data_IF_118555578087
#
_entry.id   IF_118555578087
#
_cell.length_a   1.000
_cell.length_b   1.000
_cell.length_c   1.000
_cell.angle_alpha   90.00
_cell.angle_beta   90.00
_cell.angle_gamma   90.00
#
_symmetry.space_group_name_H-M   'P 1'
#
loop_
_entity.id
_entity.type
_entity.pdbx_description
1 polymer ?
#
# COMPACT_ATOMS: atom_id res chain seq x y z
N UNK A 1 -9.46 11.70 9.79
CA UNK A 1 -9.59 10.67 9.31
C UNK A 1 -9.63 10.97 7.67
N UNK A 2 -9.10 10.32 6.61
CA UNK A 2 -9.31 10.94 4.96
C UNK A 2 -10.91 9.47 5.11
N UNK A 3 -12.08 10.23 4.32
CA UNK A 3 -13.25 9.63 4.09
C UNK A 3 -13.47 9.83 2.43
N UNK A 4 -13.74 8.88 1.46
CA UNK A 4 -14.54 9.14 0.24
C UNK A 4 -16.01 9.81 0.19
N UNK A 5 -16.20 10.34 -0.79
CA UNK A 5 -17.56 11.10 -0.96
C UNK A 5 -19.05 9.86 -1.04
N UNK A 6 -19.36 10.02 -0.51
CA UNK A 6 -20.64 8.71 -0.44
C UNK A 6 -21.08 8.61 -1.38
N UNK A 7 -21.62 9.84 -2.41
CA UNK A 7 -21.20 9.49 -4.11
C UNK A 7 -20.87 8.78 -4.87
N UNK A 8 -19.39 8.41 -4.32
CA UNK A 8 -18.50 7.62 -5.22
C UNK A 8 -18.08 6.54 -4.17
N UNK A 9 -18.61 6.00 -3.73
CA UNK A 9 -18.57 4.55 -2.78
C UNK A 9 -19.69 3.84 -3.77
N UNK A 10 -18.96 2.18 -3.71
CA UNK A 10 -19.27 0.68 -4.40
C UNK A 10 -19.97 0.62 -3.28
N UNK A 11 -20.68 -0.35 -3.01
CA UNK A 11 -21.45 -0.93 -2.45
C UNK A 11 -20.15 -2.30 -2.09
N UNK A 12 -20.33 -2.78 -0.61
CA UNK A 12 -19.51 -3.62 -0.11
C UNK A 12 -19.57 -5.04 -0.34
N UNK A 13 -21.02 -5.25 -0.84
CA UNK A 13 -20.79 -6.74 -1.46
C UNK A 13 -20.69 -7.23 -2.68
N UNK A 14 -20.58 -6.11 -3.42
CA UNK A 14 -19.23 -6.09 -4.74
C UNK A 14 -17.98 -5.91 -4.63
N UNK A 15 -17.69 -5.64 -3.45
CA UNK A 15 -15.99 -5.92 -2.71
C UNK A 15 -15.46 -7.23 -2.56
N UNK A 16 -15.44 -8.62 -3.35
CA UNK A 16 -15.37 -9.62 -2.85
C UNK A 16 -13.93 -9.67 -2.29
N UNK A 17 -12.87 -9.68 -3.13
CA UNK A 17 -11.28 -9.72 -2.71
C UNK A 17 -11.24 -8.76 -1.81
N UNK A 18 -11.60 -7.57 -1.84
CA UNK A 18 -11.30 -6.30 -0.81
C UNK A 18 -12.00 -6.66 0.45
N UNK A 19 -12.90 -7.29 0.80
CA UNK A 19 -13.29 -7.96 1.76
C UNK A 19 -12.41 -9.17 2.46
N UNK A 20 -11.76 -10.18 1.48
CA UNK A 20 -10.88 -10.96 1.67
C UNK A 20 -9.74 -10.64 2.34
N UNK A 21 -9.23 -9.89 1.69
CA UNK A 21 -8.19 -9.31 1.90
C UNK A 21 -7.76 -8.50 2.93
N UNK A 22 -9.08 -7.86 3.42
CA UNK A 22 -9.39 -6.75 4.89
C UNK A 22 -9.23 -8.01 6.14
N UNK A 23 -10.24 -8.99 5.74
CA UNK A 23 -10.49 -10.00 6.72
C UNK A 23 -8.83 -11.08 6.96
N UNK A 24 -7.74 -11.01 5.79
CA UNK A 24 -7.12 -12.00 5.82
C UNK A 24 -6.04 -11.08 6.67
N UNK A 25 -5.83 -10.11 6.39
CA UNK A 25 -5.03 -9.16 7.39
C UNK A 25 -5.42 -8.64 9.10
N UNK A 26 -6.55 -8.84 9.13
CA UNK A 26 -7.17 -8.25 10.66
C UNK A 26 -7.16 -10.06 11.33
N UNK A 27 -7.20 -11.11 10.58
CA UNK A 27 -7.01 -12.66 11.22
C UNK A 27 -5.74 -13.16 11.75
N UNK A 28 -4.68 -12.35 10.65
CA UNK A 28 -3.23 -12.73 10.44
C UNK A 28 -2.78 -12.01 11.80
N UNK A 29 -3.16 -10.35 12.28
CA UNK A 29 -2.78 -9.16 13.03
C UNK A 29 -2.78 -10.58 14.52
N UNK A 30 -4.24 -10.94 14.36
CA UNK A 30 -5.02 -11.34 15.50
C UNK A 30 -4.31 -13.15 15.87
N UNK A 31 -3.63 -13.51 15.06
CA UNK A 31 -2.90 -14.27 15.08
C UNK A 31 -1.49 -13.79 15.81
N UNK A 32 -1.04 -13.07 15.22
CA UNK A 32 0.57 -12.23 15.60
C UNK A 32 0.52 -12.10 16.81
N UNK A 33 -0.29 -11.51 17.47
CA UNK A 33 -0.69 -10.98 18.84
C UNK A 33 -1.01 -11.82 20.22
N UNK A 34 -1.71 -13.35 19.45
CA UNK A 34 -1.85 -13.89 20.35
C UNK A 34 -0.52 -15.16 20.42
N UNK A 35 0.54 -14.87 19.38
CA UNK A 35 1.87 -15.73 19.78
C UNK A 35 2.71 -15.02 20.89
N UNK A 36 2.63 -16.34 22.01
CA UNK A 36 3.03 -15.87 23.24
C UNK A 36 4.91 -15.55 22.86
N UNK A 37 5.50 -15.99 21.77
CA UNK A 37 6.64 -16.53 21.37
C UNK A 37 7.23 -14.97 20.88
N UNK A 38 6.64 -14.22 20.00
CA UNK A 38 6.85 -13.37 19.06
C UNK A 38 7.30 -13.94 17.78
N UNK A 39 7.51 -14.77 17.76
CA UNK A 39 8.77 -15.26 16.79
C UNK A 39 7.59 -15.15 15.19
N UNK A 40 6.47 -15.50 15.33
CA UNK A 40 5.67 -15.34 13.80
C UNK A 40 6.03 -13.22 13.35
N UNK A 41 6.17 -12.90 14.34
CA UNK A 41 6.89 -11.47 13.69
C UNK A 41 8.48 -11.33 12.86
N UNK A 42 9.04 -12.05 13.85
CA UNK A 42 10.28 -12.33 12.81
C UNK A 42 10.40 -13.26 11.82
N UNK A 43 10.03 -14.62 11.88
CA UNK A 43 9.99 -15.72 10.59
C UNK A 43 9.20 -15.00 9.62
N UNK A 44 8.41 -14.09 9.53
CA UNK A 44 7.00 -14.50 8.77
C UNK A 44 7.45 -12.52 7.86
N UNK A 45 8.28 -12.08 8.55
CA UNK A 45 8.68 -10.68 7.75
C UNK A 45 9.55 -10.54 6.72
N UNK A 46 9.88 -9.94 5.98
CA UNK A 46 10.76 -9.58 5.06
C UNK A 46 12.18 -8.91 5.44
N UNK A 47 12.98 -9.88 5.22
CA UNK A 47 14.49 -9.36 5.46
C UNK A 47 15.12 -8.92 4.08
N UNK A 48 15.70 -8.01 3.75
CA UNK A 48 16.90 -7.90 2.37
C UNK A 48 17.45 -9.04 2.61
N UNK A 49 18.42 -8.89 3.70
CA UNK A 49 19.64 -9.72 3.28
C UNK A 49 19.52 -11.32 3.17
N UNK A 50 18.12 -11.96 3.77
CA UNK A 50 17.79 -13.48 3.18
C UNK A 50 17.23 -13.46 1.79
N UNK A 51 16.67 -12.24 1.54
CA UNK A 51 16.27 -11.97 -0.29
C UNK A 51 17.46 -11.82 -1.29
N UNK A 52 18.19 -11.54 -0.47
CA UNK A 52 19.65 -11.49 -1.54
C UNK A 52 20.71 -12.65 -1.33
N UNK A 53 20.50 -13.35 -0.10
CA UNK A 53 20.95 -15.05 0.11
C UNK A 53 20.00 -15.85 -0.47
N UNK A 54 19.11 -15.73 -1.17
CA UNK A 54 18.37 -16.80 -1.92
C UNK A 54 16.92 -17.68 -0.69
N UNK A 55 17.48 -16.91 0.76
CA UNK A 55 16.85 -17.45 1.73
C UNK A 55 15.32 -16.86 2.11
N UNK A 56 14.54 -17.49 2.49
CA UNK A 56 12.92 -17.19 2.82
C UNK A 56 12.43 -16.41 1.98
N UNK A 57 12.43 -16.64 0.73
CA UNK A 57 11.52 -15.67 -0.37
C UNK A 57 10.03 -15.83 0.19
N UNK A 58 9.74 -17.15 0.62
CA UNK A 58 7.96 -16.90 0.85
C UNK A 58 7.62 -15.72 1.83
N UNK A 59 8.95 -15.12 2.05
CA UNK A 59 8.56 -13.55 2.96
C UNK A 59 8.31 -12.21 2.47
N UNK A 60 8.66 -12.56 1.19
CA UNK A 60 8.04 -11.43 0.41
C UNK A 60 6.83 -11.22 -0.20
N UNK A 61 5.69 -12.69 0.06
CA UNK A 61 4.50 -12.73 0.33
C UNK A 61 3.60 -12.71 1.66
N UNK A 62 4.25 -13.00 2.47
CA UNK A 62 3.64 -13.34 4.40
C UNK A 62 3.92 -11.87 4.55
N UNK A 63 4.89 -11.42 4.77
CA UNK A 63 5.43 -9.84 4.91
C UNK A 63 4.16 -8.93 5.23
N UNK A 64 3.35 -9.20 3.83
CA UNK A 64 2.38 -8.19 2.71
C UNK A 64 1.43 -8.47 3.85
N UNK A 65 0.73 -9.15 5.25
CA UNK A 65 -0.72 -9.20 5.64
C UNK A 65 -0.01 -9.19 7.38
N UNK A 66 1.81 -8.99 7.76
CA UNK A 66 2.03 -8.52 8.95
C UNK A 66 1.93 -7.46 9.43
N UNK A 67 2.40 -7.00 10.69
CA UNK A 67 2.04 -5.46 10.97
C UNK A 67 2.44 -5.25 12.43
N UNK A 68 3.20 -4.24 12.26
CA UNK A 68 4.22 -3.87 13.92
C UNK A 68 3.84 -3.77 14.51
N UNK A 69 2.27 -2.90 14.87
CA UNK A 69 1.53 -2.87 16.30
C UNK A 69 0.05 -2.12 15.51
N UNK A 70 -0.88 -1.95 16.65
CA UNK A 70 -2.34 -2.01 16.49
C UNK A 70 -2.32 -0.85 15.66
N UNK A 71 -1.89 0.50 15.64
CA UNK A 71 -1.71 1.19 14.69
C UNK A 71 -1.87 1.71 13.19
N UNK A 72 -0.76 0.55 13.16
CA UNK A 72 0.28 0.28 11.58
C UNK A 72 -1.24 -0.40 11.59
N UNK A 73 -2.03 -1.24 11.93
CA UNK A 73 -2.69 -1.90 11.37
C UNK A 73 -4.07 -1.34 10.82
N UNK A 74 -4.42 -0.10 11.92
CA UNK A 74 -5.79 0.66 11.67
C UNK A 74 -5.20 1.31 10.80
N UNK A 75 -4.13 2.29 10.16
CA UNK A 75 -3.55 3.20 9.41
C UNK A 75 -3.35 2.66 8.00
N UNK A 76 -3.78 1.02 7.56
CA UNK A 76 -3.37 0.06 6.62
C UNK A 76 -4.77 -0.10 6.27
N UNK A 77 -5.15 -0.81 6.83
CA UNK A 77 -6.81 -1.15 7.06
C UNK A 77 -7.75 0.36 6.88
N UNK A 78 -7.20 1.05 7.24
CA UNK A 78 -8.77 2.78 6.94
C UNK A 78 -8.19 2.87 5.37
N UNK A 79 -6.64 3.21 5.41
CA UNK A 79 -6.57 3.39 3.60
C UNK A 79 -7.03 3.13 2.67
N UNK A 80 -6.56 1.47 2.76
CA UNK A 80 -7.36 0.30 2.03
C UNK A 80 -8.52 0.52 1.48
N UNK A 81 -9.42 0.17 2.36
CA UNK A 81 -10.67 0.77 2.64
C UNK A 81 -11.50 1.76 1.93
N UNK A 82 -10.22 3.20 1.97
CA UNK A 82 -10.98 4.16 0.99
C UNK A 82 -10.51 4.34 -0.36
N UNK A 83 -9.67 3.07 -0.22
CA UNK A 83 -9.44 2.90 -2.13
C UNK A 83 -9.77 1.82 -2.87
N UNK A 84 -10.33 0.68 -2.28
CA UNK A 84 -10.08 -0.71 -2.65
C UNK A 84 -11.69 -0.59 -3.52
N UNK A 85 -12.24 0.18 -3.24
CA UNK A 85 -13.95 -0.50 -3.65
C UNK A 85 -14.31 0.03 -4.86
N UNK A 86 -13.77 1.43 -5.00
CA UNK A 86 -13.50 1.43 -6.34
C UNK A 86 -12.33 1.13 -7.52
N UNK A 87 -11.15 0.52 -6.61
CA UNK A 87 -9.95 -0.41 -8.10
C UNK A 87 -10.80 -1.75 -7.99
N UNK A 88 -11.28 -2.62 -7.49
CA UNK A 88 -11.97 -3.35 -7.43
C UNK A 88 -13.46 -3.52 -8.66
N UNK A 89 -14.07 -2.77 -8.41
CA UNK A 89 -15.59 -2.25 -9.34
C UNK A 89 -14.65 -1.79 -10.15
N UNK A 90 -13.42 -1.17 -10.89
CA UNK A 90 -13.06 -0.72 -12.03
C UNK A 90 -12.52 -2.23 -13.00
N UNK A 91 -10.91 -2.72 -12.21
CA UNK A 91 -10.36 -3.33 -12.60
C UNK A 91 -11.26 -5.16 -12.94
N UNK A 92 -11.73 -5.67 -12.31
CA UNK A 92 -12.90 -6.07 -11.28
C UNK A 92 -11.67 -7.41 -10.52
N UNK A 93 -12.44 -8.37 -10.03
CA UNK A 93 -11.63 -9.11 -9.43
C UNK A 93 -10.42 -9.86 -9.19
N UNK A 94 -9.73 -10.37 -10.48
CA UNK A 94 -8.64 -10.80 -10.77
C UNK A 94 -7.48 -9.97 -10.89
N UNK A 95 -8.17 -8.82 -11.66
CA UNK A 95 -6.56 -7.87 -11.72
C UNK A 95 -6.52 -6.96 -10.65
N UNK A 96 -7.82 -6.85 -9.78
CA UNK A 96 -7.32 -6.23 -8.77
C UNK A 96 -6.52 -7.40 -7.99
N UNK A 97 -6.33 -8.33 -7.19
CA UNK A 97 -5.95 -9.18 -6.28
C UNK A 97 -4.20 -9.30 -7.27
N UNK A 98 -4.50 -9.46 -8.79
CA UNK A 98 -3.36 -9.17 -9.45
C UNK A 98 -2.37 -8.09 -9.05
N UNK A 99 -2.96 -6.74 -8.99
CA UNK A 99 -2.48 -5.39 -8.86
C UNK A 99 -2.10 -5.51 -7.34
N UNK A 100 -2.74 -6.04 -6.58
CA UNK A 100 -2.29 -5.79 -4.99
C UNK A 100 -0.89 -6.96 -4.86
N UNK A 101 -1.20 -8.01 -5.42
CA UNK A 101 0.05 -8.68 -5.22
C UNK A 101 1.43 -8.47 -5.74
N UNK A 102 0.83 -7.81 -6.74
CA UNK A 102 2.51 -6.98 -7.57
C UNK A 102 2.82 -5.76 -6.74
N UNK A 103 2.16 -4.92 -6.76
CA UNK A 103 2.48 -3.55 -5.85
C UNK A 103 2.96 -3.81 -4.80
N UNK A 104 2.80 -5.44 -4.26
CA UNK A 104 3.21 -5.64 -2.51
C UNK A 104 4.88 -5.87 -2.84
N UNK A 105 5.14 -6.69 -3.83
CA UNK A 105 6.25 -7.64 -4.27
C UNK A 105 7.00 -6.74 -4.27
N UNK A 106 6.60 -5.37 -5.41
CA UNK A 106 7.75 -4.38 -6.33
C UNK A 106 8.29 -3.78 -5.40
N UNK A 107 7.43 -3.41 -4.20
CA UNK A 107 7.46 -2.43 -2.98
C UNK A 107 8.66 -2.71 -1.95
N UNK A 108 8.87 -4.67 -2.00
CA UNK A 108 9.54 -5.30 -1.13
C UNK A 108 10.73 -4.98 -1.89
N UNK A 109 10.24 -5.18 -3.60
CA UNK A 109 11.80 -5.44 -4.23
C UNK A 109 12.63 -3.85 -4.20
N UNK A 110 11.45 -2.65 -4.31
CA UNK A 110 12.54 -2.00 -4.34
C UNK A 110 13.15 -1.54 -3.21
N UNK A 111 12.38 -1.72 -1.99
CA UNK A 111 13.20 -1.52 -1.01
C UNK A 111 14.43 -2.28 -0.18
N UNK A 112 14.06 -3.64 -0.62
CA UNK A 112 15.35 -4.58 -0.79
C UNK A 112 16.79 -4.09 -1.80
N UNK A 113 16.50 -3.26 -2.83
CA UNK A 113 17.23 -2.65 -3.65
C UNK A 113 18.05 -1.59 -3.36
N UNK A 114 16.85 -0.49 -2.58
CA UNK A 114 17.50 0.59 -1.67
C UNK A 114 18.58 0.72 -0.74
N UNK A 115 18.76 -0.68 0.08
CA UNK A 115 19.61 -0.97 1.18
C UNK A 115 21.20 -1.24 0.19
N UNK A 116 21.00 -1.62 -1.06
CA UNK A 116 22.57 -1.66 -1.98
C UNK A 116 23.01 -0.13 -2.18
N UNK A 117 21.89 0.60 -2.17
CA UNK A 117 22.11 1.86 -2.80
C UNK A 117 22.44 2.88 -1.40
N UNK A 118 22.47 2.81 -0.28
CA UNK A 118 22.97 3.44 0.79
C UNK A 118 24.13 2.84 1.17
N UNK A 119 25.70 3.43 0.84
CA UNK A 119 26.74 2.69 0.72
C UNK A 119 26.88 2.64 2.55
N UNK A 120 26.09 3.43 3.85
CA UNK A 120 27.14 3.55 4.99
C UNK A 120 26.47 2.63 5.91
N UNK A 121 24.85 2.75 5.15
CA UNK A 121 23.80 2.04 6.22
C UNK A 121 22.99 0.87 5.92
N UNK A 122 23.33 0.25 4.78
CA UNK A 122 22.93 -0.75 3.71
C UNK A 122 23.18 -1.58 4.43
N UNK A 123 24.12 -2.17 4.58
CA UNK A 123 24.29 -3.31 5.32
C UNK A 123 23.45 -3.35 6.36
N UNK A 124 23.47 -2.60 7.82
CA UNK A 124 22.41 -2.65 8.61
C UNK A 124 20.86 -2.47 8.46
N UNK A 125 20.76 -1.91 7.38
CA UNK A 125 19.01 -1.83 7.12
C UNK A 125 19.02 -3.05 6.39
N UNK A 126 19.78 -3.96 5.36
CA UNK A 126 19.46 -5.27 4.96
C UNK A 126 18.68 -6.16 6.06
N UNK A 127 19.12 -5.89 7.21
CA UNK A 127 19.03 -7.37 8.45
C UNK A 127 17.83 -6.67 8.66
N UNK A 128 17.50 -5.37 8.89
CA UNK A 128 15.79 -4.68 9.27
C UNK A 128 15.02 -5.47 8.75
N UNK A 129 14.03 -6.26 9.61
CA UNK A 129 12.61 -7.03 9.18
C UNK A 129 11.28 -5.94 8.31
N UNK A 130 10.96 -6.17 7.09
CA UNK A 130 10.05 -5.14 6.99
C UNK A 130 8.96 -6.04 6.76
N UNK A 131 7.92 -4.80 7.01
CA UNK A 131 6.36 -5.65 7.03
C UNK A 131 5.27 -4.50 7.17
N UNK A 132 4.13 -5.11 6.52
CA UNK A 132 2.43 -3.85 6.46
C UNK A 132 2.43 -4.56 5.22
N UNK A 133 0.92 -4.25 4.92
CA UNK A 133 0.42 -4.10 3.67
C UNK A 133 0.40 -2.91 2.38
N UNK A 134 1.05 -2.03 3.17
CA UNK A 134 1.12 -0.61 2.62
C UNK A 134 1.81 -0.62 1.57
N UNK A 135 3.05 -1.42 1.09
CA UNK A 135 3.17 -1.35 -0.15
C UNK A 135 2.21 -1.82 -1.39
N UNK A 136 1.56 -2.97 -0.99
CA UNK A 136 0.19 -3.19 -1.77
C UNK A 136 -1.08 -2.15 -1.88
N UNK A 137 -0.98 -1.31 -0.49
CA UNK A 137 -2.02 -0.71 -0.68
C UNK A 137 -1.34 0.90 -1.55
N UNK A 138 -0.22 1.05 -1.43
CA UNK A 138 0.49 2.70 -2.48
C UNK A 138 0.09 1.95 -3.63
N UNK A 139 0.17 0.92 -3.86
CA UNK A 139 0.15 0.21 -5.89
C UNK A 139 -1.83 0.75 -6.03
N UNK A 140 -2.74 0.25 -4.66
CA UNK A 140 -3.77 0.36 -4.99
C UNK A 140 -4.41 2.32 -5.42
N UNK A 141 -3.38 2.99 -4.32
CA UNK A 141 -3.21 4.52 -4.63
C UNK A 141 -2.75 4.50 -5.80
N UNK A 142 -1.60 4.26 -6.65
CA UNK A 142 -1.11 4.77 -7.44
C UNK A 142 -2.45 4.26 -8.87
N UNK A 143 -3.36 3.45 -8.30
CA UNK A 143 -4.21 2.86 -9.42
C UNK A 143 -5.35 3.68 -9.43
N UNK A 144 -6.20 4.24 -8.33
CA UNK A 144 -7.37 4.95 -7.66
C UNK A 144 -6.38 6.79 -8.40
N UNK A 145 -5.41 7.06 -8.35
CA UNK A 145 -5.11 8.47 -9.35
C UNK A 145 -4.84 8.14 -10.33
N UNK A 146 -4.42 7.01 -11.31
CA UNK A 146 -4.84 6.93 -12.76
C UNK A 146 -6.25 7.10 -13.03
N UNK A 147 -6.92 6.07 -12.28
CA UNK A 147 -8.81 5.84 -12.87
C UNK A 147 -9.55 6.58 -12.26
N UNK A 148 -9.25 7.24 -10.86
CA UNK A 148 -10.54 8.03 -10.23
C UNK A 148 -9.83 9.80 -9.61
N UNK A 149 -8.84 10.14 -9.84
CA UNK A 149 -8.62 11.77 -9.57
C UNK A 149 -9.21 12.47 -8.98
N UNK A 150 -11.08 12.24 -9.90
CA UNK A 150 -11.61 13.46 -9.83
C UNK A 150 -12.58 13.26 -8.76
N UNK A 151 -12.82 11.94 -8.13
CA UNK A 151 -13.52 11.81 -7.14
C UNK A 151 -12.86 12.81 -5.69
N UNK A 152 -13.94 12.53 -4.58
CA UNK A 152 -14.05 13.67 -3.73
C UNK A 152 -13.38 13.02 -2.70
N UNK A 153 -12.32 13.17 -2.16
CA UNK A 153 -12.42 13.25 -0.30
C UNK A 153 -12.18 14.04 0.59
N UNK A 154 -12.93 13.47 1.44
CA UNK A 154 -13.20 14.11 2.55
C UNK A 154 -12.09 15.29 4.10
N UNK A 155 -11.74 16.01 4.21
CA UNK A 155 -10.29 16.04 5.14
C UNK A 155 -10.74 16.25 6.31
N UNK A 156 -10.48 16.02 7.50
CA UNK A 156 -10.37 16.98 8.75
C UNK A 156 -9.55 18.65 8.19
N UNK A 157 -10.42 19.44 8.68
CA UNK A 157 -9.62 20.86 8.60
C UNK A 157 -8.33 20.64 9.68
N UNK A 158 -7.72 22.12 9.55
CA UNK A 158 -6.71 22.15 10.60
C UNK A 158 -6.97 22.35 12.25
N UNK A 159 -8.48 22.90 12.35
CA UNK A 159 -8.75 23.19 13.63
C UNK A 159 -9.48 21.83 14.16
N UNK A 160 -9.71 20.43 13.11
CA UNK A 160 -10.48 19.26 13.46
C UNK A 160 -12.15 19.22 13.69
N UNK A 161 -12.60 20.74 13.67
CA UNK A 161 -14.30 20.97 13.54
C UNK A 161 -14.67 21.00 12.38
N UNK A 162 -14.27 21.10 10.88
CA UNK A 162 -14.95 20.68 9.40
C UNK A 162 -14.30 19.93 8.92
N UNK A 163 -14.88 19.58 7.81
CA UNK A 163 -14.46 18.96 6.64
C UNK A 163 -14.29 19.63 5.51
N UNK A 164 -12.92 19.52 5.40
CA UNK A 164 -12.19 19.94 3.17
C UNK A 164 -12.54 19.16 2.33
N UNK A 165 -12.87 19.05 1.56
CA UNK A 165 -13.66 18.80 0.59
C UNK A 165 -12.20 18.86 -0.56
N UNK A 166 -11.24 17.84 -1.07
CA UNK A 166 -10.50 18.18 -1.78
C UNK A 166 -10.79 16.69 -3.10
N UNK A 167 -9.44 16.91 -4.27
CA UNK A 167 -9.95 15.49 -4.94
C UNK A 167 -8.95 14.44 -4.54
N UNK A 168 -9.41 13.25 -5.04
CA UNK A 168 -8.77 12.22 -4.57
C UNK A 168 -7.26 12.35 -5.25
N UNK A 169 -7.01 12.73 -6.36
CA UNK A 169 -5.67 13.57 -7.32
C UNK A 169 -5.07 14.10 -6.75
N UNK A 170 -5.18 15.29 -5.81
CA UNK A 170 -4.90 16.10 -5.21
C UNK A 170 -4.14 15.49 -4.09
N UNK A 171 -4.87 14.68 -2.94
CA UNK A 171 -4.31 14.07 -1.98
C UNK A 171 -3.70 13.41 -2.18
N UNK A 172 -3.52 12.12 -3.07
CA UNK A 172 -2.90 10.93 -3.03
C UNK A 172 -1.48 11.80 -3.75
N UNK A 173 -1.34 12.52 -4.63
CA UNK A 173 -0.35 12.57 -5.57
C UNK A 173 0.70 13.80 -4.56
N UNK A 174 0.14 14.63 -3.24
CA UNK A 174 0.57 14.97 -2.47
C UNK A 174 1.07 14.07 -1.15
N UNK A 175 0.41 13.30 -1.08
CA UNK A 175 0.85 12.28 0.15
C UNK A 175 2.14 11.36 -0.65
N UNK A 176 2.06 10.55 -2.03
CA UNK A 176 3.10 10.29 -3.04
C UNK A 176 4.33 11.01 -2.61
N UNK A 177 4.64 12.42 -3.30
CA UNK A 177 5.26 13.12 -2.96
C UNK A 177 6.28 13.53 -1.36
N UNK A 178 5.19 13.09 -0.78
CA UNK A 178 5.60 13.22 0.85
C UNK A 178 6.84 11.86 0.96
N UNK A 179 5.90 10.94 0.52
CA UNK A 179 7.11 9.51 0.36
C UNK A 179 7.75 9.28 -0.07
N UNK A 180 8.30 9.59 -1.42
CA UNK A 180 9.08 9.98 -1.84
C UNK A 180 10.40 11.08 -1.48
N UNK A 181 9.50 12.28 -0.80
CA UNK A 181 10.69 13.21 0.17
C UNK A 181 11.32 12.17 1.18
N UNK A 182 10.49 11.19 1.61
CA UNK A 182 11.03 10.76 3.37
C UNK A 182 11.92 9.51 2.03
N UNK A 183 11.52 9.11 1.30
CA UNK A 183 12.25 7.62 0.64
C UNK A 183 13.90 8.43 0.62
N UNK A 184 13.96 9.70 -0.56
CA UNK A 184 15.32 10.32 -0.77
C UNK A 184 15.40 10.76 0.79
N UNK A 185 15.70 11.57 1.38
CA UNK A 185 15.93 11.88 3.11
C UNK A 185 16.42 10.64 3.45
N UNK A 186 16.19 9.27 3.15
CA UNK A 186 16.33 7.97 4.15
C UNK A 186 17.59 7.35 3.59
N UNK A 187 18.06 7.58 2.39
CA UNK A 187 19.20 7.73 1.41
C UNK A 187 20.08 8.61 2.32
N UNK A 188 20.20 9.67 3.44
CA UNK A 188 21.18 10.33 3.83
C UNK A 188 21.28 9.80 4.86
N UNK A 189 19.95 9.63 5.87
CA UNK A 189 20.14 9.26 7.24
C UNK A 189 18.64 8.64 7.44
N UNK A 190 18.88 7.33 7.41
CA UNK A 190 17.77 6.52 7.51
C UNK A 190 17.01 6.15 8.94
N UNK A 191 17.60 7.31 9.67
CA UNK A 191 17.20 7.48 11.10
C UNK A 191 16.30 8.41 11.80
N UNK A 192 16.01 9.43 10.62
CA UNK A 192 15.59 10.81 11.20
C UNK A 192 14.19 10.58 11.07
N UNK A 193 13.70 9.70 10.31
CA UNK A 193 12.23 9.05 9.69
C UNK A 193 11.58 8.30 10.30
N UNK A 194 12.22 7.52 11.19
CA UNK A 194 12.04 6.09 12.07
C UNK A 194 11.94 5.23 11.13
N UNK A 195 11.24 3.63 11.31
CA UNK A 195 11.63 2.90 10.59
C UNK A 195 10.32 2.35 9.06
N UNK A 196 9.99 3.34 8.72
CA UNK A 196 9.44 3.21 7.76
C UNK A 196 9.95 2.58 6.47
N UNK A 197 9.57 1.57 5.85
CA UNK A 197 9.87 1.08 4.48
C UNK A 197 9.64 2.09 3.36
N UNK A 198 9.65 3.55 3.58
CA UNK A 198 9.26 4.51 2.37
C UNK A 198 9.74 4.19 0.86
N UNK A 199 10.62 3.29 0.43
CA UNK A 199 10.88 2.77 -0.76
C UNK A 199 10.07 1.63 -1.19
N UNK A 200 9.31 0.93 -0.16
CA UNK A 200 8.50 0.07 -0.43
C UNK A 200 7.08 0.56 -1.00
N UNK A 201 6.43 1.66 -0.29
CA UNK A 201 5.73 2.70 -0.92
C UNK A 201 6.10 3.28 -2.12
N UNK A 202 6.78 3.61 -2.65
CA UNK A 202 7.48 3.94 -3.63
C UNK A 202 7.43 3.30 -5.21
N UNK A 203 7.59 1.97 -4.55
CA UNK A 203 7.70 0.92 -5.65
C UNK A 203 6.29 0.57 -5.88
N UNK A 204 5.26 0.71 -4.62
CA UNK A 204 4.28 -0.13 -4.98
C UNK A 204 2.97 0.39 -5.76
N UNK A 205 3.23 1.99 -5.64
CA UNK A 205 3.01 3.11 -6.13
C UNK A 205 3.00 2.42 -7.23
N UNK A 206 4.39 3.00 -7.54
CA UNK A 206 4.93 2.90 -9.57
C UNK A 206 4.00 2.01 -9.76
N UNK A 207 4.28 0.64 -9.67
CA UNK A 207 3.45 -0.88 -9.86
C UNK A 207 2.16 -0.57 -10.18
N UNK A 208 1.75 -0.27 -9.34
CA UNK A 208 -0.30 -0.03 -9.48
C UNK A 208 -0.38 1.36 -10.70
N UNK A 209 -0.03 2.03 -10.52
CA UNK A 209 -0.03 3.26 -11.50
C UNK A 209 0.52 2.84 -12.88
N UNK A 210 1.66 1.74 -13.35
CA UNK A 210 1.61 1.46 -14.79
C UNK A 210 0.43 0.62 -14.43
N UNK A 211 0.13 -0.60 -13.80
CA UNK A 211 -0.81 -1.39 -14.26
C UNK A 211 -2.02 -0.78 -14.68
N UNK A 212 -2.52 0.27 -13.76
CA UNK A 212 -3.90 1.14 -14.31
C UNK A 212 -3.73 1.67 -15.83
N UNK A 213 -2.21 2.36 -15.87
CA UNK A 213 -1.89 3.23 -16.99
C UNK A 213 -2.38 1.85 -18.25
N UNK A 214 -1.48 1.16 -18.07
CA UNK A 214 -2.12 -0.22 -19.48
C UNK A 214 -3.54 -0.80 -19.57
N UNK A 215 -4.22 -0.68 -18.18
CA UNK A 215 -5.59 -1.09 -18.22
C UNK A 215 -6.25 -0.08 -18.66
N UNK A 216 -5.95 1.09 -19.03
CA UNK A 216 -6.67 1.91 -18.96
C UNK A 216 -6.52 2.15 -20.62
N UNK A 217 -4.99 1.99 -20.90
CA UNK A 217 -5.41 2.18 -22.56
C UNK A 217 -5.72 1.08 -23.32
N UNK A 218 -5.82 -0.42 -22.48
CA UNK A 218 -6.29 -1.58 -23.78
C UNK A 218 -8.03 -1.31 -23.45
N UNK A 219 -8.40 -0.64 -22.43
CA UNK A 219 -9.89 -0.71 -21.70
C UNK A 219 -11.00 0.62 -22.51
N UNK A 220 -9.94 1.55 -23.10
CA UNK A 220 -10.18 2.74 -23.57
C UNK A 220 -11.91 3.19 -23.20
N UNK A 221 -12.32 3.32 -24.05
CA UNK A 221 -14.15 3.31 -24.12
C UNK A 221 -14.68 2.67 -23.26
N UNK A 222 -14.77 1.42 -23.27
CA UNK A 222 -15.48 0.75 -22.38
C UNK A 222 -15.61 0.92 -20.99
N UNK A 223 -14.34 1.31 -20.33
CA UNK A 223 -14.12 2.05 -19.19
C UNK A 223 -15.08 3.03 -18.51
N UNK A 224 -14.89 4.00 -19.81
CA UNK A 224 -15.50 5.27 -19.39
C UNK A 224 -16.80 5.13 -19.66
N UNK A 225 -17.56 3.77 -20.29
CA UNK A 225 -18.92 3.87 -20.28
C UNK A 225 -19.23 3.34 -18.24
N UNK A 226 -18.23 2.13 -17.83
CA UNK A 226 -18.76 1.96 -16.58
C UNK A 226 -18.76 2.65 -15.60
N UNK A 227 -17.95 3.95 -15.99
CA UNK A 227 -17.92 4.76 -14.77
C UNK A 227 -19.26 5.79 -14.78
N UNK A 228 -20.30 5.85 -15.75
CA UNK A 228 -21.14 6.99 -16.04
C UNK A 228 -22.34 5.73 -15.35
N UNK A 229 -22.55 4.40 -15.06
CA UNK A 229 -23.61 3.84 -14.57
C UNK A 229 -23.22 3.19 -13.50
#
# INVERSE_FOLDING_TARGET
MVMEAESDKIPFFKQYFSVVIFAANIIVFIWQIMDPTGQMHIEAAFVPADFFEGKNLWTLFSSMFMHGDIVHIIMNMWFFLVVTDNCEHAMGHILFIFTYIVSGLFGSLLHALSTIIIPVWGPFLADIPSLGASGAIFGLMGVYLILYSGNKFYLPSSTGMTMRKVTAGYFILTYFIAELTYALVSLMDPFTLGSTAHFAHVGGFIAGAIIAGVFKAVKGESYKKKKKS
#
